data_IF_802327284523
#
_entry.id   IF_802327284523
#
_cell.length_a   1.000
_cell.length_b   1.000
_cell.length_c   1.000
_cell.angle_alpha   90.00
_cell.angle_beta   90.00
_cell.angle_gamma   90.00
#
_symmetry.space_group_name_H-M   'P 1'
#
loop_
_entity.id
_entity.type
_entity.pdbx_description
1 polymer ?
#
# COMPACT_ATOMS: atom_id res chain seq x y z
N UNK A 1 3.35 22.52 -17.02
CA UNK A 1 2.35 21.85 -16.42
C UNK A 1 2.70 20.37 -15.88
N UNK A 2 2.65 20.57 -14.15
CA UNK A 2 3.48 19.57 -13.46
C UNK A 2 2.12 18.93 -13.35
N UNK A 3 1.45 18.15 -13.60
CA UNK A 3 0.21 16.86 -13.42
C UNK A 3 1.17 15.49 -12.99
N UNK A 4 1.74 16.07 -11.89
CA UNK A 4 2.62 14.58 -11.81
C UNK A 4 1.38 13.50 -10.96
N UNK A 5 1.53 12.42 -11.58
CA UNK A 5 1.45 11.38 -10.46
C UNK A 5 0.35 10.68 -9.59
N UNK A 6 0.28 11.71 -8.54
CA UNK A 6 -0.59 11.64 -7.43
C UNK A 6 -2.15 11.29 -7.91
N UNK A 7 -2.52 12.04 -8.97
CA UNK A 7 -4.02 11.79 -8.92
C UNK A 7 -4.28 10.67 -10.19
N UNK A 8 -3.83 9.83 -10.58
CA UNK A 8 -4.15 9.26 -11.76
C UNK A 8 -3.73 7.79 -11.11
N UNK A 9 -2.92 7.31 -9.96
CA UNK A 9 -2.07 6.36 -9.54
C UNK A 9 -3.01 5.62 -8.46
N UNK A 10 -3.63 6.28 -7.45
CA UNK A 10 -4.48 5.51 -6.74
C UNK A 10 -4.01 4.27 -5.99
N UNK A 11 -2.98 4.83 -5.61
CA UNK A 11 -2.04 3.38 -5.22
C UNK A 11 -1.98 2.09 -6.50
N UNK A 12 -1.48 2.37 -7.59
CA UNK A 12 -1.94 1.57 -8.76
C UNK A 12 -0.55 1.18 -8.85
N UNK A 13 0.80 1.89 -8.32
CA UNK A 13 2.00 1.53 -8.83
C UNK A 13 2.50 1.74 -10.26
N UNK A 14 1.30 2.28 -11.47
CA UNK A 14 1.73 2.35 -12.54
C UNK A 14 1.92 3.60 -13.16
N UNK A 15 1.94 4.10 -14.48
CA UNK A 15 2.21 5.41 -15.07
C UNK A 15 2.35 4.97 -16.31
N UNK A 16 1.89 5.92 -17.21
CA UNK A 16 1.10 6.07 -18.70
C UNK A 16 1.91 7.31 -19.31
N UNK A 17 2.55 8.05 -17.99
CA UNK A 17 3.52 9.32 -18.81
C UNK A 17 4.75 9.13 -19.09
N UNK A 18 5.40 9.65 -19.90
CA UNK A 18 6.90 9.40 -20.10
C UNK A 18 7.53 10.22 -19.03
N UNK A 19 8.16 9.60 -18.08
CA UNK A 19 9.01 10.27 -17.30
C UNK A 19 9.70 11.74 -17.76
N UNK A 20 9.79 12.70 -17.58
CA UNK A 20 10.77 13.20 -18.23
C UNK A 20 12.33 13.36 -17.26
N UNK A 21 12.79 12.05 -17.47
CA UNK A 21 14.14 12.05 -17.49
C UNK A 21 15.07 12.63 -18.30
N UNK A 22 15.68 13.61 -18.16
CA UNK A 22 16.71 13.39 -18.75
C UNK A 22 18.05 13.43 -18.68
N UNK A 23 18.37 11.99 -18.75
CA UNK A 23 19.98 11.09 -18.44
C UNK A 23 20.72 11.98 -18.65
N UNK A 24 21.06 12.57 -19.71
CA UNK A 24 22.48 13.59 -19.59
C UNK A 24 22.48 14.79 -18.69
N UNK A 25 20.96 14.91 -17.91
CA UNK A 25 21.63 16.37 -16.94
C UNK A 25 22.39 15.76 -15.85
N UNK A 26 23.20 16.39 -15.12
CA UNK A 26 24.03 16.57 -14.04
C UNK A 26 22.79 16.15 -12.76
N UNK A 27 23.17 14.69 -11.79
CA UNK A 27 22.10 14.59 -11.10
C UNK A 27 22.66 15.24 -9.83
N UNK A 28 22.23 16.07 -8.53
CA UNK A 28 22.43 16.67 -7.75
C UNK A 28 21.75 15.84 -6.83
N UNK A 29 22.19 15.19 -5.39
CA UNK A 29 22.63 14.65 -4.68
C UNK A 29 22.33 14.94 -3.30
N UNK A 30 21.57 14.74 -2.42
CA UNK A 30 21.70 15.40 -1.03
C UNK A 30 20.66 14.80 -0.42
N UNK A 31 21.69 14.54 1.04
CA UNK A 31 21.16 13.61 1.58
C UNK A 31 21.09 13.82 3.10
N UNK A 32 20.33 13.19 4.06
CA UNK A 32 19.98 13.49 5.40
C UNK A 32 20.37 11.94 6.08
N UNK A 33 21.08 11.70 7.32
CA UNK A 33 20.99 10.27 8.10
C UNK A 33 20.13 10.77 8.75
N UNK A 34 19.37 9.50 8.86
CA UNK A 34 17.63 9.99 9.53
C UNK A 34 17.98 8.60 10.84
N UNK A 35 17.16 8.19 11.37
CA UNK A 35 17.03 7.28 12.82
C UNK A 35 16.82 6.01 11.86
N UNK A 36 17.22 4.67 12.22
CA UNK A 36 17.24 3.54 11.16
C UNK A 36 15.39 3.08 11.42
N UNK A 37 15.20 3.47 11.87
CA UNK A 37 13.52 3.32 12.52
C UNK A 37 12.57 3.80 11.58
N UNK A 38 13.07 5.09 10.46
CA UNK A 38 12.28 5.63 9.16
C UNK A 38 11.83 4.48 8.11
N UNK A 39 10.51 4.32 8.11
CA UNK A 39 10.01 3.98 6.57
C UNK A 39 10.68 4.30 5.53
N UNK A 40 10.74 3.88 4.43
CA UNK A 40 11.38 3.56 3.45
C UNK A 40 10.14 5.04 2.43
N UNK A 41 9.40 4.76 2.81
CA UNK A 41 8.11 5.30 2.15
C UNK A 41 8.25 6.73 1.90
N UNK A 42 8.40 7.38 0.78
CA UNK A 42 8.39 9.01 0.99
C UNK A 42 6.90 8.94 0.10
N UNK A 43 5.87 10.54 0.38
CA UNK A 43 4.81 10.93 -0.95
C UNK A 43 5.18 12.34 -1.01
N UNK A 44 4.63 12.64 -1.90
CA UNK A 44 4.91 14.26 -2.19
C UNK A 44 3.25 14.62 -2.94
N UNK A 45 3.47 16.00 -1.71
CA UNK A 45 1.84 16.53 -2.20
C UNK A 45 2.25 18.02 -3.77
N UNK A 46 0.95 18.57 -3.84
CA UNK A 46 1.35 19.31 -5.34
C UNK A 46 1.89 20.46 -5.05
N UNK A 47 1.98 20.64 -3.68
CA UNK A 47 3.04 21.68 -3.98
C UNK A 47 4.45 21.43 -3.89
N UNK A 48 5.17 20.72 -4.14
CA UNK A 48 6.25 20.14 -3.88
C UNK A 48 7.00 19.86 -2.88
N UNK A 49 6.17 19.45 -1.72
CA UNK A 49 6.77 19.02 -0.50
C UNK A 49 6.86 17.66 -0.39
N UNK A 50 8.04 16.70 0.28
CA UNK A 50 7.76 15.57 0.49
C UNK A 50 7.50 15.02 2.07
N UNK A 51 6.51 14.40 2.27
CA UNK A 51 6.22 13.80 3.50
C UNK A 51 6.81 12.54 3.66
N UNK A 52 7.63 12.38 4.84
CA UNK A 52 8.59 11.28 5.52
C UNK A 52 8.46 10.75 6.64
N UNK A 53 8.22 9.87 6.90
CA UNK A 53 7.96 9.05 7.70
C UNK A 53 8.85 8.86 8.57
N UNK A 54 9.03 9.64 9.88
CA UNK A 54 10.20 9.49 11.29
C UNK A 54 9.63 9.37 12.36
N UNK A 55 10.51 8.69 13.37
CA UNK A 55 9.89 8.29 14.72
C UNK A 55 8.69 8.01 14.99
N UNK A 56 7.70 7.14 14.28
CA UNK A 56 6.43 6.62 14.46
C UNK A 56 5.31 7.86 13.57
N UNK A 57 6.16 9.26 13.53
CA UNK A 57 4.85 10.42 13.01
C UNK A 57 5.58 10.56 11.60
N UNK A 58 4.96 11.75 11.12
CA UNK A 58 5.42 12.19 9.53
C UNK A 58 5.97 13.80 9.84
N UNK A 59 6.89 13.97 8.80
CA UNK A 59 8.04 15.26 8.32
C UNK A 59 7.12 15.76 7.30
N UNK A 60 7.03 16.86 7.00
CA UNK A 60 7.22 17.66 5.75
C UNK A 60 8.48 18.22 5.74
N UNK A 61 8.73 18.02 4.25
CA UNK A 61 10.01 18.79 4.06
C UNK A 61 9.71 19.56 2.64
N UNK A 62 10.88 20.72 2.32
CA UNK A 62 11.25 21.03 1.17
C UNK A 62 12.13 20.22 0.54
N UNK A 63 11.86 19.52 -0.99
CA UNK A 63 12.61 19.06 -1.92
C UNK A 63 13.45 20.35 -2.62
N UNK A 64 12.88 20.90 -2.73
CA UNK A 64 13.82 22.17 -3.33
C UNK A 64 15.03 22.75 -2.92
N UNK A 65 14.95 22.63 -1.44
CA UNK A 65 16.04 23.17 -0.56
C UNK A 65 17.71 22.43 -1.09
N UNK A 66 18.68 23.28 -0.97
CA UNK A 66 19.94 23.28 -1.27
C UNK A 66 19.80 21.62 0.00
N UNK A 67 19.88 21.95 1.12
CA UNK A 67 19.95 20.97 2.18
C UNK A 67 18.36 20.07 2.93
N UNK A 68 18.31 19.33 2.59
CA UNK A 68 17.06 18.86 3.30
C UNK A 68 16.64 19.44 4.57
N UNK A 69 15.49 20.38 4.60
CA UNK A 69 15.05 21.17 5.60
C UNK A 69 13.70 20.53 5.92
N UNK A 70 13.55 20.06 7.33
CA UNK A 70 12.08 20.13 7.74
C UNK A 70 11.09 21.28 8.38
N UNK A 71 10.11 21.34 7.47
CA UNK A 71 9.51 22.59 7.59
C UNK A 71 7.82 22.35 8.63
N UNK A 72 7.64 21.01 9.04
CA UNK A 72 6.59 20.70 9.83
C UNK A 72 6.61 19.07 10.40
N UNK A 73 6.28 19.06 11.43
CA UNK A 73 6.02 17.76 11.92
C UNK A 73 4.89 17.09 12.74
N UNK A 74 4.10 15.76 12.48
CA UNK A 74 3.36 15.50 13.98
C UNK A 74 3.55 14.39 14.13
N UNK A 75 3.66 14.12 15.27
CA UNK A 75 3.82 13.33 15.91
C UNK A 75 2.72 12.95 17.29
N UNK A 76 2.36 11.75 16.79
CA UNK A 76 0.95 11.23 17.44
C UNK A 76 0.91 11.44 18.93
N UNK A 77 2.37 11.03 19.81
CA UNK A 77 2.03 11.58 21.08
C UNK A 77 2.45 12.90 22.15
N UNK A 78 2.47 13.68 20.81
CA UNK A 78 2.91 14.87 21.20
C UNK A 78 1.22 15.66 21.10
N UNK A 79 0.67 15.20 19.95
CA UNK A 79 -0.53 15.82 19.67
C UNK A 79 -1.74 15.21 20.26
N UNK A 80 -1.54 13.56 20.87
CA UNK A 80 -3.16 13.01 21.10
C UNK A 80 -2.15 12.50 22.62
N UNK A 81 -1.25 12.48 23.43
CA UNK A 81 -1.06 12.03 24.36
C UNK A 81 -0.57 10.43 23.89
N UNK A 82 -1.16 10.08 22.95
CA UNK A 82 -1.36 9.12 22.29
C UNK A 82 0.06 8.05 22.27
N UNK A 83 0.25 6.69 22.49
CA UNK A 83 1.15 5.78 21.82
C UNK A 83 1.10 5.04 20.66
N UNK A 84 0.48 5.25 19.82
CA UNK A 84 0.29 4.77 18.06
C UNK A 84 1.31 5.49 17.03
N UNK A 85 1.46 4.27 16.90
CA UNK A 85 2.28 4.93 15.80
C UNK A 85 1.82 5.02 13.91
N UNK A 86 2.26 5.53 12.86
CA UNK A 86 1.73 6.05 11.84
C UNK A 86 2.32 4.54 10.81
N UNK A 87 1.16 3.76 10.01
CA UNK A 87 1.77 2.73 9.11
C UNK A 87 1.85 3.33 8.20
N UNK A 88 3.50 4.10 8.24
CA UNK A 88 3.66 4.83 6.70
C UNK A 88 3.52 4.04 5.54
N UNK A 89 4.12 2.90 5.64
CA UNK A 89 4.00 2.02 3.91
C UNK A 89 3.02 1.99 3.43
N UNK A 90 1.88 2.31 4.26
CA UNK A 90 0.04 2.54 3.48
C UNK A 90 -0.34 3.87 3.97
N UNK A 91 0.51 4.81 4.09
CA UNK A 91 -0.03 6.20 3.71
C UNK A 91 0.42 7.02 2.68
N UNK A 92 -0.56 7.77 2.72
CA UNK A 92 -0.75 8.49 0.73
C UNK A 92 -1.15 9.51 1.45
N UNK A 93 -0.71 10.82 0.29
CA UNK A 93 -1.83 11.92 0.42
C UNK A 93 -3.01 12.38 -0.82
N UNK A 94 -3.70 12.58 -0.56
CA UNK A 94 -4.63 12.58 -1.24
C UNK A 94 -5.44 13.83 -2.44
N UNK A 95 -6.38 14.33 -3.42
CA UNK A 95 -6.06 14.90 -4.01
C UNK A 95 -6.12 16.46 -3.53
N UNK A 96 -6.71 16.81 -2.27
CA UNK A 96 -6.84 17.76 -1.47
C UNK A 96 -5.37 17.89 -0.57
N UNK A 97 -4.40 17.73 -1.00
CA UNK A 97 -3.22 17.37 0.02
C UNK A 97 -3.22 16.82 1.56
N UNK A 98 -4.16 16.38 1.90
CA UNK A 98 -4.97 15.86 2.88
C UNK A 98 -3.54 14.71 3.02
N UNK A 99 -3.05 14.11 4.26
CA UNK A 99 -2.23 13.10 4.78
C UNK A 99 -3.37 11.98 5.03
N UNK A 100 -3.60 10.72 4.53
CA UNK A 100 -4.11 9.91 4.91
C UNK A 100 -3.26 8.46 5.28
N UNK A 101 -3.05 7.90 7.06
CA UNK A 101 -2.74 7.19 7.12
C UNK A 101 -3.46 6.13 8.58
N UNK A 102 -2.86 4.87 7.87
CA UNK A 102 -3.26 4.11 9.61
C UNK A 102 -2.44 4.17 10.26
N UNK A 103 -3.27 3.62 11.48
CA UNK A 103 -2.06 3.49 12.32
C UNK A 103 -1.98 2.16 13.17
N UNK A 104 -0.81 1.72 14.07
CA UNK A 104 -1.20 0.55 14.82
C UNK A 104 -2.04 0.45 15.85
N UNK A 105 -2.66 1.15 15.97
CA UNK A 105 -4.00 0.98 16.99
C UNK A 105 -5.20 0.95 16.26
N UNK A 106 -5.35 0.73 14.85
CA UNK A 106 -6.56 0.41 13.78
C UNK A 106 -7.42 1.81 13.89
N UNK A 107 -6.70 3.10 13.90
CA UNK A 107 -7.45 4.14 13.24
C UNK A 107 -6.82 4.59 11.93
N UNK A 108 -7.81 5.30 11.24
CA UNK A 108 -7.02 5.87 10.28
C UNK A 108 -7.35 7.35 10.53
N UNK A 109 -6.16 8.38 10.55
CA UNK A 109 -6.10 9.77 10.57
C UNK A 109 -6.00 10.45 9.16
N UNK A 110 -6.65 11.25 9.14
CA UNK A 110 -6.51 12.15 7.29
C UNK A 110 -6.27 13.36 8.26
N UNK A 111 -4.82 14.08 7.83
CA UNK A 111 -4.31 15.12 8.33
C UNK A 111 -3.92 16.13 7.35
N UNK A 112 -4.61 17.59 7.78
CA UNK A 112 -4.26 19.00 7.09
C UNK A 112 -2.70 19.05 7.30
N UNK A 113 -2.17 19.73 6.37
CA UNK A 113 0.00 20.29 6.77
C UNK A 113 -0.05 20.93 6.00
N UNK A 114 -1.00 21.60 5.16
CA UNK A 114 -0.92 23.03 4.82
C UNK A 114 -1.97 24.16 4.37
N UNK A 115 -1.56 24.84 4.21
CA UNK A 115 -3.23 25.89 3.86
C UNK A 115 -3.68 25.61 2.42
N UNK A 116 -4.10 26.67 1.84
CA UNK A 116 -4.35 26.81 0.51
C UNK A 116 -3.64 27.08 -0.75
N UNK A 117 -2.86 27.86 -0.11
CA UNK A 117 -1.32 28.39 -0.72
C UNK A 117 0.10 27.61 -0.52
N UNK A 118 -0.42 26.57 0.27
CA UNK A 118 0.90 25.49 -0.19
C UNK A 118 1.94 25.72 1.57
N UNK A 119 1.57 26.30 2.19
CA UNK A 119 2.56 26.78 3.21
C UNK A 119 2.11 26.57 4.48
N UNK A 120 3.42 24.94 4.96
CA UNK A 120 3.07 24.61 5.75
C UNK A 120 2.48 24.86 7.48
N UNK A 121 1.56 24.41 7.85
CA UNK A 121 1.38 24.84 9.35
C UNK A 121 1.87 24.38 10.10
N UNK A 122 1.94 25.44 11.25
CA UNK A 122 2.51 25.15 12.49
C UNK A 122 1.65 24.10 13.21
N UNK A 123 1.10 23.06 12.70
CA UNK A 123 0.31 21.95 13.92
C UNK A 123 -0.77 22.01 12.74
N UNK A 124 -0.18 20.55 12.41
CA UNK A 124 -1.04 19.85 11.70
C UNK A 124 -2.34 19.40 12.12
N UNK A 125 -3.54 19.53 11.18
CA UNK A 125 -4.77 19.77 12.02
C UNK A 125 -5.39 17.97 11.66
N UNK A 126 -5.92 17.70 12.65
CA UNK A 126 -6.54 16.12 12.43
C UNK A 126 -7.91 16.47 11.83
N UNK A 127 -8.32 16.39 10.64
CA UNK A 127 -9.66 16.50 10.03
C UNK A 127 -10.82 15.36 10.05
N UNK A 128 -9.29 14.20 10.30
CA UNK A 128 -10.37 12.88 10.41
C UNK A 128 -9.99 11.69 11.35
N UNK A 129 -10.81 11.16 12.24
CA UNK A 129 -10.19 10.10 12.80
C UNK A 129 -10.86 9.13 13.39
N UNK A 130 -10.77 8.10 12.57
CA UNK A 130 -11.82 6.68 12.94
C UNK A 130 -11.18 5.73 13.57
N UNK A 131 -12.10 4.74 14.65
CA UNK A 131 -11.15 3.66 14.54
C UNK A 131 -11.80 2.43 13.45
N UNK A 132 -11.53 1.93 12.90
CA UNK A 132 -11.63 1.03 11.55
C UNK A 132 -12.16 -0.30 12.02
N UNK A 133 -11.68 -0.26 13.07
CA UNK A 133 -11.62 -1.65 13.45
C UNK A 133 -13.04 -2.09 14.60
N UNK A 134 -13.25 -0.78 15.39
CA UNK A 134 -14.03 -0.69 16.55
C UNK A 134 -15.29 -0.63 15.02
N UNK A 135 -15.52 0.40 14.52
CA UNK A 135 -16.61 0.21 13.39
C UNK A 135 -17.01 -0.98 12.54
N UNK A 136 -15.97 -1.81 12.50
CA UNK A 136 -16.22 -2.80 11.23
C UNK A 136 -16.23 -4.07 12.30
N UNK A 137 -16.06 -4.26 13.61
CA UNK A 137 -16.82 -4.75 14.99
C UNK A 137 -18.10 -4.54 14.83
N UNK A 138 -18.40 -3.47 14.79
CA UNK A 138 -19.66 -2.91 15.24
C UNK A 138 -20.78 -3.12 14.17
N UNK A 139 -20.32 -3.28 13.01
CA UNK A 139 -21.24 -3.42 11.73
C UNK A 139 -20.96 -5.04 11.62
N UNK A 140 -20.25 -5.84 12.18
CA UNK A 140 -20.48 -7.28 11.65
C UNK A 140 -21.18 -8.28 13.69
N UNK A 141 -21.24 -7.48 14.18
CA UNK A 141 -21.32 -7.77 15.31
C UNK A 141 -20.57 -9.31 15.63
N UNK A 142 -19.17 -8.75 15.96
CA UNK A 142 -18.01 -10.18 16.25
C UNK A 142 -17.21 -9.27 16.63
N UNK A 143 -16.10 -9.67 17.07
CA UNK A 143 -14.44 -8.96 17.32
C UNK A 143 -13.77 -9.85 15.78
N UNK A 144 -13.19 -8.98 15.39
CA UNK A 144 -12.15 -9.47 13.85
C UNK A 144 -10.89 -9.50 14.73
N UNK A 145 -10.37 -11.01 13.66
CA UNK A 145 -8.78 -11.57 14.28
C UNK A 145 -7.40 -10.63 13.92
N UNK A 146 -7.83 -9.96 13.04
CA UNK A 146 -6.57 -8.96 12.34
C UNK A 146 -6.81 -7.50 12.95
N UNK A 147 -5.78 -6.93 12.77
CA UNK A 147 -5.57 -5.81 12.56
C UNK A 147 -5.59 -4.51 11.22
N UNK A 148 -5.74 -3.47 11.39
CA UNK A 148 -5.99 -2.77 10.04
C UNK A 148 -4.94 -2.62 9.58
N UNK A 149 -4.65 -3.20 8.48
CA UNK A 149 -3.19 -3.06 7.35
C UNK A 149 -3.05 -1.62 6.62
N UNK A 150 -3.75 -1.85 5.60
CA UNK A 150 -3.94 -0.84 4.55
C UNK A 150 -5.20 -0.19 4.12
N UNK A 151 -4.83 1.07 3.52
CA UNK A 151 -6.05 1.77 3.24
C UNK A 151 -6.00 2.79 1.60
N UNK A 152 -6.90 2.58 1.20
CA UNK A 152 -7.15 3.76 -0.32
C UNK A 152 -8.60 4.28 -0.14
N UNK A 153 -8.47 5.49 -1.01
CA UNK A 153 -9.73 5.90 -1.58
C UNK A 153 -9.91 4.95 -2.89
N UNK A 154 -11.46 4.91 -3.67
CA UNK A 154 -12.01 4.61 -4.51
C UNK A 154 -12.07 5.66 -5.22
N UNK A 155 -12.60 5.52 -6.48
CA UNK A 155 -12.59 6.63 -7.54
C UNK A 155 -14.28 7.78 -7.37
N UNK A 156 -15.14 7.22 -6.66
CA UNK A 156 -16.35 7.41 -6.08
C UNK A 156 -15.99 8.21 -4.40
N UNK A 157 -14.87 7.82 -3.70
CA UNK A 157 -14.75 8.53 -2.46
C UNK A 157 -14.85 7.60 -1.31
N UNK A 158 -15.46 6.39 -1.46
CA UNK A 158 -15.35 5.55 -0.48
C UNK A 158 -13.52 5.33 0.13
N UNK A 159 -13.49 5.00 1.24
CA UNK A 159 -11.78 4.66 2.00
C UNK A 159 -12.06 3.27 2.26
N UNK A 160 -11.88 2.44 1.47
CA UNK A 160 -11.28 0.98 1.42
C UNK A 160 -10.34 0.73 3.10
N UNK A 161 -10.48 -0.35 3.26
CA UNK A 161 -9.48 -0.61 4.30
C UNK A 161 -9.28 -2.58 4.01
N UNK A 162 -8.20 -2.78 4.21
CA UNK A 162 -8.10 -4.01 4.79
C UNK A 162 -7.32 -4.59 6.00
N UNK A 163 -7.67 -5.63 6.93
CA UNK A 163 -7.26 -6.32 7.97
C UNK A 163 -6.40 -7.56 7.64
N UNK A 164 -5.35 -7.58 8.22
CA UNK A 164 -4.25 -8.58 7.62
C UNK A 164 -2.67 -8.09 8.59
N UNK A 165 -1.72 -8.29 7.70
CA UNK A 165 -0.39 -8.43 7.78
C UNK A 165 0.65 -9.58 7.59
N UNK A 166 1.60 -9.27 7.75
CA UNK A 166 2.57 -10.29 7.48
C UNK A 166 2.01 -11.47 8.98
N UNK A 167 2.47 -13.05 8.55
CA UNK A 167 2.03 -14.31 9.13
C UNK A 167 0.59 -14.49 9.36
N UNK A 168 -0.14 -14.55 8.35
CA UNK A 168 -1.37 -15.08 8.21
C UNK A 168 -0.53 -16.96 7.75
N UNK A 169 -1.40 -17.20 8.35
CA UNK A 169 -0.68 -18.79 7.76
C UNK A 169 -2.02 -19.26 7.64
N UNK A 170 -1.95 -20.28 6.36
CA UNK A 170 -3.67 -21.24 5.67
C UNK A 170 -4.20 -22.23 6.79
N UNK A 171 -2.60 -22.92 8.00
CA UNK A 171 -3.29 -24.16 8.80
C UNK A 171 -4.11 -23.23 10.11
N UNK A 172 -3.97 -21.81 10.20
CA UNK A 172 -4.29 -20.84 11.49
C UNK A 172 -5.73 -20.52 10.79
N UNK A 173 -6.79 -20.81 11.70
CA UNK A 173 -7.93 -19.93 11.54
C UNK A 173 -8.41 -18.52 11.37
N UNK A 174 -6.73 -18.04 11.26
CA UNK A 174 -7.51 -16.70 11.41
C UNK A 174 -8.12 -16.16 9.83
N UNK A 175 -8.87 -15.12 10.17
CA UNK A 175 -9.35 -14.60 9.06
C UNK A 175 -9.36 -12.62 9.02
N UNK A 176 -8.74 -12.57 7.63
CA UNK A 176 -8.58 -11.50 6.94
C UNK A 176 -10.21 -10.53 6.86
N UNK A 177 -10.35 -9.08 6.74
CA UNK A 177 -11.12 -8.60 6.42
C UNK A 177 -11.03 -7.28 5.52
N UNK A 178 -12.05 -7.72 4.56
CA UNK A 178 -12.01 -6.43 3.88
C UNK A 178 -13.12 -5.20 4.46
N UNK A 179 -13.30 -3.83 3.62
CA UNK A 179 -14.21 -2.99 3.78
C UNK A 179 -14.04 -1.95 3.22
N UNK A 180 -15.48 -0.84 3.28
CA UNK A 180 -15.14 0.22 3.24
C UNK A 180 -16.15 1.41 4.11
N UNK A 181 -15.71 2.37 4.26
CA UNK A 181 -16.09 3.43 4.95
C UNK A 181 -17.05 4.30 3.77
N UNK A 182 -18.18 4.68 3.83
CA UNK A 182 -18.93 5.06 2.34
C UNK A 182 -18.62 6.59 2.56
N UNK A 183 -18.37 7.07 1.21
CA UNK A 183 -18.49 8.54 0.83
C UNK A 183 -19.15 10.12 2.08
N UNK A 184 -20.40 9.28 1.93
CA UNK A 184 -21.42 10.19 2.55
C UNK A 184 -20.56 10.39 4.05
N UNK A 185 -20.29 9.23 4.34
CA UNK A 185 -19.78 9.22 6.14
C UNK A 185 -18.72 10.11 6.47
N UNK A 186 -17.75 10.02 5.42
CA UNK A 186 -16.48 10.76 5.31
C UNK A 186 -16.67 12.31 5.24
N UNK A 187 -18.01 12.55 4.03
CA UNK A 187 -18.28 13.77 3.64
C UNK A 187 -18.83 14.78 5.05
N UNK A 188 -19.59 13.34 5.82
CA UNK A 188 -20.34 14.65 7.09
C UNK A 188 -18.87 14.60 8.32
N UNK A 189 -18.40 13.63 8.46
CA UNK A 189 -17.25 13.56 9.32
C UNK A 189 -16.18 14.88 8.93
N UNK A 190 -16.16 15.42 7.45
CA UNK A 190 -15.02 16.26 7.16
C UNK A 190 -15.64 17.57 7.27
N UNK A 191 -17.02 17.92 7.19
CA UNK A 191 -18.13 18.81 7.65
C UNK A 191 -18.14 19.21 9.30
N UNK A 192 -17.88 18.12 10.35
CA UNK A 192 -17.69 18.47 11.62
C UNK A 192 -19.07 17.77 12.01
N UNK A 193 -19.39 16.75 11.34
CA UNK A 193 -20.60 16.18 11.62
C UNK A 193 -20.46 15.32 12.84
N UNK A 194 -21.10 14.81 13.61
CA UNK A 194 -21.06 13.13 14.55
C UNK A 194 -22.04 12.21 13.67
N UNK A 195 -21.21 11.12 13.28
CA UNK A 195 -21.42 10.17 12.50
C UNK A 195 -21.81 8.91 13.13
N UNK A 196 -22.52 8.19 13.31
CA UNK A 196 -22.42 6.74 13.14
C UNK A 196 -22.08 5.58 12.64
N UNK A 197 -21.14 5.39 12.74
CA UNK A 197 -20.05 4.21 11.74
C UNK A 197 -20.78 3.10 11.40
N UNK A 198 -21.73 2.54 12.48
CA UNK A 198 -22.07 1.22 12.50
C UNK A 198 -22.99 0.55 10.98
N UNK A 199 -23.85 2.42 10.67
CA UNK A 199 -24.71 2.06 9.49
C UNK A 199 -24.19 2.69 8.09
N UNK A 200 -22.59 2.85 7.97
CA UNK A 200 -21.49 3.60 7.06
C UNK A 200 -20.60 2.28 6.81
N UNK A 201 -19.98 1.69 7.33
CA UNK A 201 -19.46 1.01 7.16
C UNK A 201 -19.74 -0.47 6.72
N UNK A 202 -18.92 -0.75 5.66
CA UNK A 202 -19.44 -2.21 5.23
C UNK A 202 -18.52 -3.34 4.80
N UNK A 203 -18.43 -4.41 5.51
CA UNK A 203 -17.67 -5.49 5.55
C UNK A 203 -17.55 -6.80 4.56
N UNK A 204 -16.67 -7.66 4.30
CA UNK A 204 -16.46 -8.47 3.79
C UNK A 204 -15.60 -9.54 4.34
N UNK A 205 -15.91 -10.44 4.76
CA UNK A 205 -14.68 -11.83 5.83
C UNK A 205 -14.38 -12.36 4.15
N UNK A 206 -13.29 -12.81 4.31
CA UNK A 206 -12.44 -13.77 4.16
C UNK A 206 -12.49 -15.25 4.45
N UNK A 207 -11.93 -16.21 3.76
CA UNK A 207 -12.10 -17.77 4.06
C UNK A 207 -10.63 -17.64 5.85
N UNK A 208 -11.28 -18.08 6.55
CA UNK A 208 -10.27 -18.74 7.62
C UNK A 208 -9.05 -19.09 7.14
N UNK A 209 -8.06 -18.73 7.04
CA UNK A 209 -6.10 -18.67 6.64
C UNK A 209 -6.28 -18.04 5.70
N UNK A 210 -6.94 -16.69 5.55
CA UNK A 210 -6.72 -15.76 4.38
C UNK A 210 -6.32 -14.73 5.07
N UNK A 211 -5.81 -13.44 4.34
CA UNK A 211 -5.99 -12.08 4.58
C UNK A 211 -5.04 -11.39 4.34
N UNK A 212 -4.84 -9.98 3.51
CA UNK A 212 -4.44 -8.74 3.25
C UNK A 212 -2.99 -9.34 3.33
N UNK A 213 -1.80 -9.30 2.51
CA UNK A 213 -0.29 -8.92 3.27
C UNK A 213 0.30 -7.69 2.77
N UNK A 214 -0.06 -6.68 1.89
CA UNK A 214 0.04 -5.83 1.48
C UNK A 214 -1.29 -5.14 1.28
N UNK A 215 -1.02 -3.91 0.62
CA UNK A 215 -1.67 -2.23 0.24
C UNK A 215 -2.82 -3.17 -0.80
N UNK A 216 -4.35 -2.14 -0.73
CA UNK A 216 -5.30 -1.89 -1.72
C UNK A 216 -4.67 -1.03 -2.90
N UNK A 217 -5.30 -1.61 -4.06
CA UNK A 217 -5.13 -0.43 -5.25
C UNK A 217 -6.33 -0.46 -5.87
N UNK A 218 -6.79 1.12 -6.31
CA UNK A 218 -8.15 0.94 -6.72
C UNK A 218 -8.08 1.91 -8.12
N UNK A 219 -8.97 1.02 -8.87
CA UNK A 219 -9.47 1.24 -10.09
C UNK A 219 -10.59 1.57 -10.40
N UNK A 220 -11.21 2.29 -11.60
CA UNK A 220 -12.74 2.63 -12.15
C UNK A 220 -13.23 1.43 -11.55
N UNK A 221 -12.99 -0.07 -11.78
CA UNK A 221 -13.40 -0.95 -11.64
C UNK A 221 -13.54 -1.06 -10.46
N UNK A 222 -13.54 -0.96 -9.24
CA UNK A 222 -13.17 -1.25 -7.80
C UNK A 222 -12.03 -1.16 -7.23
N UNK A 223 -11.76 -1.93 -5.94
CA UNK A 223 -10.54 -1.86 -5.07
C UNK A 223 -10.13 -3.48 -5.26
N UNK A 224 -9.10 -3.55 -5.90
CA UNK A 224 -8.16 -4.77 -5.98
C UNK A 224 -7.26 -4.81 -4.59
N UNK A 225 -7.69 -6.08 -4.18
CA UNK A 225 -6.76 -6.88 -2.78
C UNK A 225 -6.30 -8.10 -3.51
N UNK A 226 -5.06 -7.98 -2.70
CA UNK A 226 -4.20 -8.94 -3.11
C UNK A 226 -3.97 -9.86 -1.77
N UNK A 227 -4.42 -11.18 -1.61
CA UNK A 227 -4.31 -11.71 -0.39
C UNK A 227 -3.09 -12.83 -0.09
N UNK A 228 -3.28 -13.43 1.03
CA UNK A 228 -1.71 -15.00 0.50
C UNK A 228 -2.46 -15.99 -0.29
N UNK A 229 -3.57 -16.05 -0.75
CA UNK A 229 -4.31 -17.05 -1.31
C UNK A 229 -4.72 -16.26 -2.76
N UNK A 230 -5.46 -15.62 -2.95
CA UNK A 230 -6.46 -14.79 -3.95
C UNK A 230 -5.49 -13.52 -4.25
N UNK A 231 -6.37 -12.91 -5.89
CA UNK A 231 -6.49 -11.21 -5.75
C UNK A 231 -8.10 -11.62 -6.07
N UNK A 232 -8.45 -10.08 -5.92
CA UNK A 232 -9.84 -9.95 -5.79
C UNK A 232 -10.03 -8.67 -6.57
N UNK A 233 -11.13 -9.17 -7.20
CA UNK A 233 -11.53 -7.61 -7.34
C UNK A 233 -13.28 -7.01 -6.64
N UNK A 234 -13.25 -5.79 -5.85
CA UNK A 234 -14.73 -5.51 -4.85
C UNK A 234 -14.84 -4.32 -5.59
N UNK A 235 -16.49 -4.08 -5.46
CA UNK A 235 -17.38 -2.95 -5.79
C UNK A 235 -17.70 -2.14 -4.74
N UNK A 236 -17.88 -0.90 -4.23
CA UNK A 236 -18.94 -0.60 -3.08
C UNK A 236 -20.40 -0.33 -3.61
N UNK A 237 -21.12 -1.30 -3.55
CA UNK A 237 -22.51 -1.37 -3.45
C UNK A 237 -23.40 -1.37 -2.75
N UNK A 238 -24.06 -0.79 -1.80
CA UNK A 238 -24.53 -0.52 -0.64
C UNK A 238 -24.00 -2.21 0.16
N UNK A 239 -23.16 -2.18 0.12
CA UNK A 239 -22.32 -3.47 0.41
C UNK A 239 -21.08 -3.81 -0.12
N UNK A 240 -20.24 -4.66 0.16
CA UNK A 240 -18.88 -5.22 -0.21
C UNK A 240 -19.45 -6.17 -1.56
N UNK A 241 -19.57 -5.98 -2.72
CA UNK A 241 -19.43 -6.71 -3.67
C UNK A 241 -18.36 -7.50 -4.37
N UNK A 242 -18.30 -8.67 -4.12
CA UNK A 242 -17.41 -9.66 -4.97
C UNK A 242 -17.49 -9.14 -6.75
N UNK A 243 -16.74 -8.96 -7.34
CA UNK A 243 -16.89 -8.92 -8.82
C UNK A 243 -16.31 -10.01 -8.98
N UNK A 244 -14.81 -10.26 -9.10
CA UNK A 244 -14.21 -11.48 -9.11
C UNK A 244 -13.56 -11.81 -8.24
N UNK A 245 -12.95 -13.10 -8.07
CA UNK A 245 -11.81 -13.51 -7.71
C UNK A 245 -10.86 -14.67 -8.35
N UNK A 246 -9.76 -14.39 -8.04
CA UNK A 246 -9.04 -15.03 -9.15
C UNK A 246 -7.34 -16.04 -7.97
N UNK A 247 -7.58 -17.70 -7.74
CA UNK A 247 -6.28 -17.80 -6.77
C UNK A 247 -5.61 -17.95 -7.64
N UNK A 248 -4.37 -18.09 -7.16
CA UNK A 248 -2.83 -17.88 -7.21
C UNK A 248 -2.20 -19.11 -6.29
N UNK A 249 -0.72 -19.52 -6.52
CA UNK A 249 -0.31 -20.29 -5.51
C UNK A 249 0.97 -19.27 -5.32
N UNK A 250 1.18 -19.42 -3.84
CA UNK A 250 2.37 -18.66 -3.12
C UNK A 250 3.23 -19.53 -2.39
N UNK A 251 4.19 -19.15 -2.16
CA UNK A 251 4.89 -20.17 -1.14
C UNK A 251 4.23 -20.42 0.34
N UNK A 252 3.67 -19.23 0.84
CA UNK A 252 2.88 -19.19 2.28
C UNK A 252 1.55 -20.26 1.45
N UNK A 253 1.40 -20.30 0.52
CA UNK A 253 0.50 -21.92 0.16
C UNK A 253 0.90 -23.36 0.43
N UNK A 254 1.81 -23.18 0.31
CA UNK A 254 2.68 -24.35 0.97
C UNK A 254 2.90 -24.90 2.07
N UNK A 255 2.70 -26.08 2.63
CA UNK A 255 2.43 -26.30 4.02
C UNK A 255 3.51 -25.55 4.94
N UNK A 256 3.77 -24.25 5.05
CA UNK A 256 4.07 -23.21 6.05
C UNK A 256 3.60 -23.64 7.51
N UNK A 257 4.58 -24.32 8.43
CA UNK A 257 4.17 -24.51 9.94
C UNK A 257 5.00 -22.97 10.26
N UNK A 258 4.35 -23.26 11.54
CA UNK A 258 4.57 -21.90 12.26
C UNK A 258 6.02 -21.98 13.16
N UNK A 259 7.03 -21.16 12.83
CA UNK A 259 8.13 -21.11 13.22
C UNK A 259 8.89 -21.69 12.16
N UNK A 260 8.73 -21.62 11.08
CA UNK A 260 9.47 -21.91 9.65
C UNK A 260 9.52 -20.60 8.76
N UNK A 261 10.50 -19.83 9.01
CA UNK A 261 10.37 -18.93 8.57
C UNK A 261 11.55 -18.95 7.30
N UNK A 262 11.76 -20.23 7.23
CA UNK A 262 13.47 -20.30 5.94
C UNK A 262 11.88 -20.28 4.42
N UNK A 263 10.67 -20.87 4.73
CA UNK A 263 10.21 -21.17 3.16
C UNK A 263 9.80 -19.85 2.98
N UNK A 264 10.43 -19.32 1.50
CA UNK A 264 9.95 -18.32 0.62
C UNK A 264 10.81 -17.19 0.72
N UNK A 265 11.92 -16.80 2.20
CA UNK A 265 12.65 -15.97 2.11
C UNK A 265 12.27 -14.61 2.36
N UNK A 266 11.17 -13.93 2.59
CA UNK A 266 10.29 -12.90 2.07
C UNK A 266 9.89 -12.66 3.92
N UNK A 267 9.28 -11.56 3.56
CA UNK A 267 8.87 -10.79 5.11
C UNK A 267 7.11 -11.37 5.26
N UNK A 268 6.82 -11.57 3.82
CA UNK A 268 5.42 -12.32 3.78
C UNK A 268 4.84 -13.59 2.95
N UNK A 269 4.00 -14.13 3.44
CA UNK A 269 3.45 -15.25 3.00
C UNK A 269 2.33 -14.91 1.70
N UNK A 270 2.96 -15.25 0.61
CA UNK A 270 1.75 -14.73 -0.36
C UNK A 270 2.56 -14.36 -1.37
N UNK A 271 2.06 -12.88 -2.29
CA UNK A 271 2.81 -12.28 -3.32
C UNK A 271 3.48 -11.78 -3.00
N UNK A 272 3.53 -11.64 -1.52
CA UNK A 272 4.42 -9.99 -1.10
C UNK A 272 4.45 -8.79 -1.27
N UNK A 273 3.56 -8.36 -2.32
CA UNK A 273 3.32 -7.38 -2.64
C UNK A 273 2.25 -6.63 -2.99
N UNK A 274 1.72 -5.78 -3.09
CA UNK A 274 0.25 -4.76 -3.51
C UNK A 274 0.15 -4.91 -4.98
N UNK A 275 -0.92 -5.55 -5.23
CA UNK A 275 -0.99 -5.52 -6.60
C UNK A 275 -0.65 -4.26 -7.59
N UNK A 276 -0.46 -3.70 -8.72
CA UNK A 276 -0.23 -2.73 -9.99
C UNK A 276 -1.48 -3.31 -10.83
N UNK A 277 -1.54 -1.85 -11.05
CA UNK A 277 -3.14 -1.66 -11.73
C UNK A 277 -2.63 -1.02 -13.33
N UNK A 278 -3.11 -1.80 -14.49
CA UNK A 278 -3.51 -1.03 -15.91
C UNK A 278 -4.45 -0.45 -15.79
N UNK A 279 -5.07 -0.19 -16.87
CA UNK A 279 -6.85 0.22 -17.90
C UNK A 279 -7.09 -1.68 -17.75
N UNK A 280 -6.35 -2.34 -18.46
CA UNK A 280 -6.84 -3.56 -18.57
C UNK A 280 -6.56 -4.44 -17.74
N UNK A 281 -5.17 -4.45 -16.79
CA UNK A 281 -4.22 -5.45 -16.16
C UNK A 281 -4.35 -5.76 -14.37
N UNK A 282 -4.47 -6.23 -14.28
CA UNK A 282 -4.11 -6.56 -12.87
C UNK A 282 -2.76 -7.33 -12.45
N UNK A 283 -1.43 -6.80 -12.09
CA UNK A 283 -0.01 -7.60 -11.84
C UNK A 283 0.22 -7.53 -10.87
N UNK A 284 0.91 -8.90 -10.44
CA UNK A 284 1.28 -8.98 -8.77
C UNK A 284 2.32 -10.61 -9.15
N UNK A 285 3.33 -10.63 -7.76
CA UNK A 285 3.83 -12.22 -8.44
C UNK A 285 3.62 -12.97 -7.26
N UNK A 286 3.54 -13.92 -7.44
CA UNK A 286 3.77 -15.23 -6.58
C UNK A 286 4.54 -15.45 -5.80
N UNK A 287 5.80 -15.20 -5.32
CA UNK A 287 6.60 -15.57 -4.57
C UNK A 287 6.41 -17.16 -4.76
N UNK A 288 6.76 -17.89 -5.83
CA UNK A 288 7.14 -19.16 -5.95
C UNK A 288 8.79 -19.05 -6.30
N UNK A 289 8.76 -20.30 -6.79
CA UNK A 289 10.34 -20.82 -7.38
C UNK A 289 10.31 -21.62 -8.56
N UNK A 290 10.90 -20.70 -9.72
CA UNK A 290 10.69 -19.37 -9.54
C UNK A 290 9.51 -18.44 -9.77
N UNK A 291 9.81 -17.39 -9.20
CA UNK A 291 9.16 -16.24 -8.91
C UNK A 291 8.36 -15.92 -10.16
N UNK A 292 7.24 -15.81 -10.25
CA UNK A 292 6.32 -15.61 -11.31
C UNK A 292 5.65 -14.25 -11.33
N UNK A 293 5.88 -13.19 -12.46
CA UNK A 293 4.71 -12.21 -12.37
C UNK A 293 3.54 -12.91 -13.40
N UNK A 294 2.54 -12.88 -12.40
CA UNK A 294 0.93 -13.06 -13.05
C UNK A 294 0.67 -11.70 -13.19
N UNK A 295 -0.48 -12.22 -14.57
CA UNK A 295 -0.88 -10.70 -15.11
C UNK A 295 -2.57 -11.16 -15.08
N UNK A 296 -3.11 -10.75 -14.56
CA UNK A 296 -5.02 -10.79 -14.56
C UNK A 296 -5.72 -9.85 -15.77
N UNK A 297 -6.81 -10.11 -16.27
CA UNK A 297 -7.56 -9.75 -16.68
C UNK A 297 -8.61 -8.35 -15.86
N UNK A 298 -8.68 -7.25 -15.67
CA UNK A 298 -9.38 -6.36 -15.28
C UNK A 298 -10.48 -6.67 -14.79
N UNK A 299 -11.33 -7.32 -15.84
CA UNK A 299 -12.84 -7.00 -16.30
C UNK A 299 -13.22 -8.63 -15.27
N UNK A 300 -12.81 -9.25 -16.05
CA UNK A 300 -12.88 -11.47 -16.20
C UNK A 300 -12.36 -11.63 -14.54
N UNK A 301 -11.36 -11.20 -14.51
CA UNK A 301 -10.39 -12.00 -13.44
C UNK A 301 -9.97 -13.27 -14.21
N UNK A 302 -9.88 -13.45 -15.35
CA UNK A 302 -9.30 -14.39 -15.85
C UNK A 302 -7.42 -14.39 -15.89
N UNK A 303 -6.71 -15.12 -15.91
CA UNK A 303 -5.32 -14.98 -15.40
C UNK A 303 -4.81 -15.03 -17.10
N UNK A 304 -4.54 -14.16 -17.64
CA UNK A 304 -3.91 -13.89 -18.95
C UNK A 304 -2.26 -14.10 -19.20
N UNK A 305 -1.45 -14.32 -18.25
CA UNK A 305 -0.12 -14.55 -18.33
C UNK A 305 0.32 -14.77 -16.93
N UNK A 306 1.38 -15.90 -17.38
CA UNK A 306 2.32 -16.01 -16.32
C UNK A 306 3.55 -16.58 -16.51
N UNK A 307 4.72 -15.33 -16.20
CA UNK A 307 6.40 -15.62 -16.75
C UNK A 307 6.69 -15.43 -15.08
N UNK A 308 7.88 -16.00 -15.46
CA UNK A 308 8.75 -16.56 -14.84
C UNK A 308 9.77 -14.67 -14.79
N UNK A 309 10.15 -13.80 -13.53
CA UNK A 309 10.71 -12.74 -14.03
C UNK A 309 11.99 -12.56 -13.63
N UNK A 310 12.57 -13.78 -12.57
CA UNK A 310 14.05 -13.62 -12.08
C UNK A 310 14.02 -15.13 -12.13
N UNK A 311 14.25 -15.55 -13.29
CA UNK A 311 15.22 -17.14 -13.20
C UNK A 311 16.16 -17.62 -13.42
N UNK A 312 17.27 -16.41 -14.10
CA UNK A 312 18.80 -16.59 -14.91
C UNK A 312 19.33 -15.92 -13.59
N UNK A 313 19.54 -16.37 -12.31
CA UNK A 313 20.02 -16.12 -11.11
C UNK A 313 21.89 -17.17 -11.07
N UNK A 314 22.32 -16.83 -10.55
CA UNK A 314 23.31 -17.84 -10.04
C UNK A 314 22.90 -19.25 -9.38
N UNK A 315 23.40 -20.44 -9.39
CA UNK A 315 22.82 -21.73 -8.43
C UNK A 315 22.91 -21.31 -7.06
N UNK A 316 22.08 -21.31 -6.26
CA UNK A 316 21.77 -21.27 -5.05
C UNK A 316 21.44 -19.92 -4.28
N UNK A 317 20.89 -18.60 -5.46
CA UNK A 317 20.29 -18.04 -5.10
C UNK A 317 18.85 -17.63 -4.47
N UNK A 318 18.56 -17.55 -3.88
CA UNK A 318 16.94 -17.02 -3.55
C UNK A 318 16.16 -15.93 -4.01
N UNK A 319 14.98 -16.07 -4.04
CA UNK A 319 14.27 -14.86 -4.82
C UNK A 319 12.95 -14.80 -3.97
N UNK A 320 12.53 -13.27 -3.42
CA UNK A 320 11.30 -13.01 -2.63
C UNK A 320 11.51 -11.60 -3.30
N UNK A 321 9.77 -11.34 -2.89
CA UNK A 321 9.37 -10.16 -3.61
C UNK A 321 8.87 -9.44 -2.64
N UNK A 322 8.95 -8.48 -2.34
CA UNK A 322 8.19 -7.92 -0.96
C UNK A 322 7.86 -6.40 -1.53
N UNK A 323 8.12 -5.90 -2.78
CA UNK A 323 7.47 -4.95 -3.27
C UNK A 323 6.50 -5.13 -4.77
N UNK A 324 5.88 -3.56 -5.11
CA UNK A 324 4.77 -4.08 -5.93
C UNK A 324 5.46 -3.82 -7.19
N UNK A 325 5.26 -4.47 -8.26
CA UNK A 325 6.35 -3.86 -9.91
C UNK A 325 6.01 -2.90 -10.39
N UNK A 326 6.84 -2.20 -10.49
CA UNK A 326 6.71 -0.62 -11.03
C UNK A 326 5.97 -1.31 -12.48
N UNK A 327 5.26 -0.64 -12.94
CA UNK A 327 4.47 -0.59 -14.29
C UNK A 327 4.23 0.57 -15.19
N UNK A 328 4.67 0.55 -16.55
CA UNK A 328 4.22 1.39 -17.27
C UNK A 328 3.38 0.76 -18.57
N UNK A 329 2.35 1.50 -19.51
CA UNK A 329 1.50 1.38 -19.94
C UNK A 329 1.84 2.26 -21.02
N UNK A 330 2.33 1.93 -21.95
CA UNK A 330 2.53 2.72 -23.62
C UNK A 330 1.05 3.31 -23.82
N UNK A 331 -0.05 2.59 -23.53
CA UNK A 331 -1.24 2.99 -24.18
C UNK A 331 -1.76 2.25 -25.59
N UNK A 332 -0.55 1.59 -26.32
CA UNK A 332 -0.77 0.91 -27.35
C UNK A 332 -0.75 -0.41 -27.45
N UNK A 333 -0.84 -0.82 -26.46
CA UNK A 333 -0.95 -2.53 -25.98
C UNK A 333 0.28 -2.88 -25.79
N UNK A 334 1.90 -2.25 -25.49
CA UNK A 334 3.07 -2.60 -24.45
C UNK A 334 2.62 -2.32 -23.02
N UNK A 335 2.95 -3.28 -22.11
CA UNK A 335 3.02 -3.35 -21.01
C UNK A 335 4.62 -3.38 -20.25
N UNK A 336 5.29 -2.28 -19.75
CA UNK A 336 6.74 -2.45 -19.42
C UNK A 336 6.72 -3.11 -17.84
N UNK A 337 7.53 -4.03 -17.31
CA UNK A 337 7.17 -4.11 -15.89
C UNK A 337 8.88 -4.42 -15.59
N UNK A 338 8.72 -3.83 -13.77
CA UNK A 338 10.27 -3.57 -13.47
C UNK A 338 9.68 -4.17 -11.93
N UNK A 339 10.73 -5.51 -11.86
CA UNK A 339 10.70 -6.58 -10.42
C UNK A 339 11.95 -6.08 -9.71
N UNK A 340 11.58 -6.21 -8.15
CA UNK A 340 12.55 -6.18 -7.36
C UNK A 340 12.81 -7.42 -6.47
N UNK A 341 14.13 -8.02 -6.56
CA UNK A 341 14.56 -9.07 -5.77
C UNK A 341 14.99 -8.71 -4.26
N UNK A 342 14.34 -8.89 -3.31
CA UNK A 342 14.28 -8.56 -2.27
C UNK A 342 14.77 -9.60 -1.21
N UNK A 343 15.12 -10.73 -1.78
CA UNK A 343 15.83 -11.30 -0.74
C UNK A 343 17.23 -10.97 -0.38
N UNK A 344 16.95 -11.35 1.27
CA UNK A 344 17.80 -10.99 2.07
C UNK A 344 18.22 -9.55 2.39
N UNK A 345 17.53 -8.68 1.99
CA UNK A 345 17.22 -7.04 2.12
C UNK A 345 17.45 -7.01 3.52
N UNK A 346 16.21 -7.56 4.21
CA UNK A 346 16.03 -7.43 5.69
C UNK A 346 17.12 -7.94 6.44
N UNK A 347 18.02 -8.81 6.39
CA UNK A 347 19.42 -9.12 6.75
C UNK A 347 20.48 -8.15 6.45
N UNK A 348 20.45 -7.67 5.77
CA UNK A 348 21.63 -7.18 4.84
C UNK A 348 21.66 -5.63 5.66
N UNK A 349 23.26 -5.38 5.81
CA UNK A 349 23.37 -4.48 6.58
C UNK A 349 23.76 -3.41 5.84
N UNK A 350 23.52 -2.31 6.43
CA UNK A 350 23.58 -0.94 5.83
C UNK A 350 24.95 -1.07 5.09
N UNK A 351 25.06 -1.09 3.80
CA UNK A 351 26.61 -0.97 2.85
C UNK A 351 26.75 -2.12 2.75
N UNK A 352 26.04 -3.38 2.58
CA UNK A 352 26.26 -4.55 1.90
C UNK A 352 25.20 -4.62 0.49
N UNK A 353 25.60 -3.46 -0.22
CA UNK A 353 24.79 -3.15 -1.24
C UNK A 353 24.89 -4.56 -2.27
N UNK A 354 25.81 -5.57 -1.83
CA UNK A 354 25.93 -6.51 -3.35
C UNK A 354 24.59 -7.46 -3.93
N UNK A 355 23.77 -7.59 -2.93
CA UNK A 355 22.38 -8.01 -3.30
C UNK A 355 21.17 -7.23 -3.63
N UNK A 356 20.93 -6.18 -4.25
CA UNK A 356 20.01 -5.70 -4.83
C UNK A 356 20.27 -5.66 -6.71
N UNK A 357 19.78 -6.62 -7.40
CA UNK A 357 19.76 -6.86 -8.32
C UNK A 357 18.38 -6.18 -9.38
N UNK A 358 18.39 -4.80 -9.63
CA UNK A 358 17.52 -4.17 -10.40
C UNK A 358 17.31 -5.30 -11.98
N UNK A 359 16.36 -5.61 -12.15
CA UNK A 359 16.54 -6.84 -13.33
C UNK A 359 14.97 -5.99 -14.47
N UNK A 360 15.75 -5.92 -15.68
CA UNK A 360 14.94 -4.86 -16.54
C UNK A 360 14.25 -6.20 -17.25
N UNK A 361 13.16 -6.35 -17.16
CA UNK A 361 12.10 -7.00 -18.35
C UNK A 361 11.48 -6.36 -19.34
#
# INVERSE_FOLDING_TARGET
QRQMCIRDSYNTDSTDEILPVDIYSEINVSYEKVNPNASPAVFFDSYGHSVVPLLGGLAIRDINADEAQTLGYFSPKQHDNGSYLIQSSYSFVDESNRIVCPTNDNRVLMLKATDEEGNVLPEFEKVLDIDIKAAAEAALGKTLDQNLLSVVFDYEGNLWFATGGFRIYPDRKQQGTFGYVSRAAIDKILNGEDVDLSDAVFVYELEPGEGAENGIAASKEGAVILTNLKCYLLQADNGVKKVWETSYKSVGAKESKEGDETTGGGLAWGGGCSPSLTKDLVMFTDNQDPVNLIAVDMKTGEQVASMPVIDELPEGTQVSVENSAIVYDDGEGTVSTIVCNWFGAGSAKLGEADNLSLIHI
#
